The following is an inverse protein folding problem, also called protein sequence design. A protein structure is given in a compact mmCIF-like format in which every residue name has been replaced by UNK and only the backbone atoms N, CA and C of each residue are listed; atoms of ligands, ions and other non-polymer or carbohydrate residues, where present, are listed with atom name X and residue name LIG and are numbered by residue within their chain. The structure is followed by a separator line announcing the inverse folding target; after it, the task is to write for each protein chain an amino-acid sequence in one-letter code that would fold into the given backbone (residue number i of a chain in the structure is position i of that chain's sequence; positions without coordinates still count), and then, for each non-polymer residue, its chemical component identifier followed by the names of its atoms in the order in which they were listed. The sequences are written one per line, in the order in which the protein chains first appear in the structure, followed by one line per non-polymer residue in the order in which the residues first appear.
data_IF_422969672811
#
_entry.id   IF_422969672811
#
_cell.length_a   1.000
_cell.length_b   1.000
_cell.length_c   1.000
_cell.angle_alpha   90.00
_cell.angle_beta   90.00
_cell.angle_gamma   90.00
#
_symmetry.space_group_name_H-M   'P 1'
#
loop_
_entity.id
_entity.type
_entity.pdbx_description
1 polymer ?
#
# COMPACT_ATOMS: atom_id res chain seq x y z
N UNK A 1 -4.69 -23.87 9.59
CA UNK A 1 -4.46 -23.54 8.19
C UNK A 1 -5.01 -22.11 7.93
N UNK A 2 -5.95 -21.31 8.55
CA UNK A 2 -6.08 -20.11 8.05
C UNK A 2 -4.79 -19.39 8.80
N UNK A 3 -3.83 -19.69 9.49
CA UNK A 3 -2.13 -18.71 9.73
C UNK A 3 -1.54 -19.46 8.67
N UNK A 4 -1.55 -20.49 8.22
CA UNK A 4 -0.66 -20.72 6.94
C UNK A 4 -0.71 -20.28 5.81
N UNK A 5 -2.19 -19.80 5.63
CA UNK A 5 -2.61 -18.58 4.47
C UNK A 5 -2.73 -17.73 4.79
N UNK A 6 -2.58 -17.44 5.83
CA UNK A 6 -2.51 -15.49 6.31
C UNK A 6 -0.78 -15.20 6.24
N UNK A 7 0.16 -16.36 6.55
CA UNK A 7 1.32 -16.16 6.12
C UNK A 7 2.02 -16.23 5.07
N UNK A 8 1.62 -17.19 4.64
CA UNK A 8 2.36 -17.67 3.22
C UNK A 8 1.80 -16.77 2.12
N UNK A 9 0.78 -16.10 2.28
CA UNK A 9 0.36 -15.13 0.91
C UNK A 9 0.99 -14.20 0.80
N UNK A 10 1.65 -13.78 1.89
CA UNK A 10 2.20 -11.99 1.81
C UNK A 10 3.63 -12.51 2.21
N UNK A 11 4.18 -13.78 2.07
CA UNK A 11 5.64 -14.25 2.03
C UNK A 11 5.73 -14.15 0.21
N UNK A 12 4.90 -14.96 0.12
CA UNK A 12 5.07 -15.35 -1.70
C UNK A 12 4.75 -13.73 -2.02
N UNK A 13 4.00 -13.25 -2.06
CA UNK A 13 4.10 -11.75 -2.44
C UNK A 13 5.54 -10.77 -2.56
N UNK A 14 5.94 -10.84 -1.17
CA UNK A 14 7.20 -10.44 -1.00
C UNK A 14 8.07 -10.63 -2.04
N UNK A 15 8.22 -12.13 -1.81
CA UNK A 15 9.04 -12.67 -2.78
C UNK A 15 9.45 -12.39 -4.30
N UNK A 16 7.73 -12.69 -4.55
CA UNK A 16 7.51 -12.52 -6.43
C UNK A 16 7.75 -10.95 -6.59
N UNK A 17 7.68 -10.16 -5.32
CA UNK A 17 8.11 -8.60 -5.82
C UNK A 17 9.16 -8.51 -5.77
N UNK A 18 10.29 -8.89 -4.96
CA UNK A 18 11.69 -8.71 -4.63
C UNK A 18 12.05 -9.78 -6.08
N UNK A 19 11.94 -10.62 -6.47
CA UNK A 19 12.48 -11.47 -7.40
C UNK A 19 11.91 -10.48 -8.77
N UNK A 20 10.87 -9.72 -9.32
CA UNK A 20 10.90 -9.05 -10.43
C UNK A 20 11.57 -7.43 -10.22
N UNK A 21 11.66 -6.81 -8.92
CA UNK A 21 12.27 -5.68 -8.87
C UNK A 21 13.92 -6.16 -9.19
N UNK A 22 14.52 -7.15 -8.86
CA UNK A 22 15.80 -7.73 -9.04
C UNK A 22 15.87 -8.25 -10.73
N UNK A 23 15.13 -8.85 -10.88
CA UNK A 23 15.32 -9.28 -12.49
C UNK A 23 15.05 -8.05 -13.75
N UNK A 24 14.27 -6.46 -13.29
CA UNK A 24 14.44 -5.29 -13.75
C UNK A 24 15.64 -4.49 -13.69
N UNK A 25 16.28 -4.48 -12.26
CA UNK A 25 17.67 -3.71 -12.31
C UNK A 25 18.60 -4.73 -13.19
N UNK A 26 18.70 -6.01 -12.92
CA UNK A 26 19.84 -6.77 -14.17
C UNK A 26 19.74 -6.25 -15.29
N UNK A 27 18.48 -6.58 -15.62
CA UNK A 27 17.95 -5.97 -17.03
C UNK A 27 18.51 -4.90 -17.41
N UNK A 28 18.44 -3.66 -16.48
CA UNK A 28 18.96 -2.48 -16.84
C UNK A 28 20.48 -2.43 -17.12
N UNK A 29 21.26 -2.90 -15.88
CA UNK A 29 22.47 -2.99 -16.03
C UNK A 29 23.43 -3.67 -16.77
N UNK A 30 22.33 -4.77 -17.63
CA UNK A 30 23.43 -5.68 -18.27
C UNK A 30 23.08 -5.59 -20.06
N UNK A 31 21.48 -4.78 -20.30
CA UNK A 31 21.33 -4.50 -21.39
C UNK A 31 21.68 -3.66 -22.23
N UNK A 32 22.77 -2.05 -21.96
CA UNK A 32 22.72 -1.30 -22.01
C UNK A 32 21.64 -0.30 -22.84
N UNK A 33 20.45 -1.00 -22.56
CA UNK A 33 19.60 -0.07 -23.38
C UNK A 33 18.10 0.23 -22.73
N UNK A 34 17.59 1.15 -22.46
CA UNK A 34 16.65 0.94 -21.74
C UNK A 34 15.02 0.69 -21.90
N UNK A 35 14.91 -0.36 -21.45
CA UNK A 35 14.17 -1.10 -21.12
C UNK A 35 13.17 -0.12 -20.34
N UNK A 36 11.98 0.72 -21.22
CA UNK A 36 10.87 1.21 -20.93
C UNK A 36 10.22 0.42 -19.59
N UNK A 37 9.56 -0.80 -19.64
CA UNK A 37 9.29 -2.00 -19.18
C UNK A 37 10.07 -1.75 -17.46
N UNK A 38 11.30 -2.00 -17.53
CA UNK A 38 12.21 -2.33 -16.31
C UNK A 38 12.10 -1.11 -15.84
N UNK A 39 12.44 -0.35 -16.25
CA UNK A 39 12.09 1.51 -15.64
C UNK A 39 11.04 1.59 -14.81
N UNK A 40 9.57 1.33 -15.87
CA UNK A 40 8.56 1.36 -15.22
C UNK A 40 8.14 0.79 -14.14
N UNK A 41 8.87 -0.76 -14.10
CA UNK A 41 8.72 -1.74 -12.49
C UNK A 41 9.58 -0.96 -11.06
N UNK A 42 10.82 -0.53 -11.78
CA UNK A 42 11.26 0.18 -10.85
C UNK A 42 10.67 1.21 -10.14
N UNK A 43 9.95 2.32 -11.02
CA UNK A 43 9.36 3.45 -10.54
C UNK A 43 8.10 3.04 -9.79
N UNK A 44 7.64 1.69 -9.99
CA UNK A 44 6.90 1.27 -8.88
C UNK A 44 7.02 0.92 -7.91
N UNK A 45 8.26 0.34 -7.87
CA UNK A 45 8.57 0.03 -6.36
C UNK A 45 9.09 1.32 -5.71
N UNK A 46 9.75 1.94 -5.94
CA UNK A 46 10.23 3.41 -5.19
C UNK A 46 8.69 3.99 -5.04
N UNK A 47 7.75 3.71 -5.86
CA UNK A 47 6.86 4.62 -5.24
C UNK A 47 6.18 4.22 -4.06
N UNK A 48 6.21 2.59 -3.84
CA UNK A 48 5.54 1.72 -2.86
C UNK A 48 6.39 1.62 -1.85
N UNK A 49 8.03 2.19 -1.73
CA UNK A 49 8.81 2.62 -0.77
C UNK A 49 8.24 3.61 -0.12
N UNK A 50 8.06 5.06 -0.80
CA UNK A 50 7.22 6.25 -0.68
C UNK A 50 6.02 6.38 0.00
N UNK A 51 5.07 5.39 -0.50
CA UNK A 51 3.97 5.41 0.43
C UNK A 51 4.19 4.33 1.50
N UNK A 52 5.32 3.81 2.36
CA UNK A 52 5.04 3.14 3.58
C UNK A 52 6.17 3.97 4.31
N UNK A 53 6.68 4.60 3.64
CA UNK A 53 7.52 6.28 4.57
C UNK A 53 6.22 6.81 4.78
N UNK A 54 5.61 7.41 4.00
CA UNK A 54 4.18 8.12 4.36
C UNK A 54 3.52 7.65 5.56
N UNK A 55 3.40 6.54 5.50
CA UNK A 55 2.07 6.05 6.35
C UNK A 55 2.89 5.80 7.70
N UNK A 56 4.27 5.44 7.69
CA UNK A 56 5.12 5.63 9.07
C UNK A 56 5.60 6.92 9.86
N UNK A 57 5.18 7.45 8.59
CA UNK A 57 5.36 9.31 9.26
C UNK A 57 4.27 9.78 9.64
N UNK A 58 2.79 9.71 9.50
CA UNK A 58 1.63 9.42 9.65
C UNK A 58 1.30 8.47 10.85
N UNK A 59 1.71 7.46 11.46
CA UNK A 59 1.74 6.51 12.64
C UNK A 59 2.93 7.40 13.84
N UNK A 60 3.61 8.38 13.43
CA UNK A 60 4.02 9.08 14.26
C UNK A 60 3.38 10.22 15.49
N UNK A 61 2.07 10.57 14.70
CA UNK A 61 1.30 11.46 14.63
C UNK A 61 -0.11 10.77 15.77
N UNK A 62 -0.18 11.13 17.07
CA UNK A 62 -1.26 11.08 17.65
C UNK A 62 -2.77 11.55 17.17
N UNK A 63 -3.23 10.62 16.33
CA UNK A 63 -4.54 11.17 16.21
C UNK A 63 -5.70 10.08 17.12
N UNK A 64 -6.68 11.41 18.12
CA UNK A 64 -7.58 10.94 18.85
C UNK A 64 -8.73 9.87 17.93
N UNK A 65 -8.74 9.60 17.32
CA UNK A 65 -9.97 8.97 16.31
C UNK A 65 -8.94 8.79 15.25
N UNK A 66 -9.25 7.36 14.58
CA UNK A 66 -9.18 6.41 13.92
C UNK A 66 -9.67 6.89 12.52
N UNK A 67 -10.92 7.46 12.56
CA UNK A 67 -11.68 8.27 11.19
C UNK A 67 -10.65 9.10 10.63
N UNK A 68 -9.90 9.93 11.86
CA UNK A 68 -9.05 11.20 11.51
C UNK A 68 -7.63 10.81 10.58
N UNK A 69 -7.04 9.76 11.30
CA UNK A 69 -5.71 9.18 10.81
C UNK A 69 -6.17 8.51 9.38
N UNK A 70 -7.45 8.02 9.33
CA UNK A 70 -8.01 7.49 8.13
C UNK A 70 -7.93 8.41 7.15
N UNK A 71 -8.87 9.55 7.22
CA UNK A 71 -8.85 10.91 6.38
C UNK A 71 -7.01 11.48 6.39
N UNK A 72 -6.22 11.54 7.03
CA UNK A 72 -5.02 12.20 6.52
C UNK A 72 -4.82 11.25 5.82
N UNK A 73 -4.27 9.92 6.07
CA UNK A 73 -3.84 8.89 5.06
C UNK A 73 -4.00 9.07 3.93
N UNK A 74 -5.54 8.72 3.68
CA UNK A 74 -5.73 8.95 2.44
C UNK A 74 -5.40 9.99 1.16
N UNK A 75 -5.69 11.33 2.42
CA UNK A 75 -5.87 12.85 1.33
C UNK A 75 -4.11 12.97 1.05
N UNK A 76 -3.04 12.47 2.32
CA UNK A 76 -1.31 12.50 1.44
C UNK A 76 -0.74 11.10 0.73
N UNK A 77 -1.47 10.27 0.48
CA UNK A 77 -1.40 9.62 -0.12
C UNK A 77 -2.23 9.85 -1.83
N UNK A 78 -3.24 10.52 -1.60
CA UNK A 78 -3.89 10.65 -2.88
C UNK A 78 -3.15 12.32 -3.38
N UNK A 79 -2.24 12.86 -2.96
CA UNK A 79 -2.02 14.10 -3.63
C UNK A 79 -0.60 13.81 -3.90
N UNK A 80 0.09 12.64 -3.02
CA UNK A 80 1.34 12.16 -3.18
C UNK A 80 1.37 11.42 -4.63
N UNK A 81 0.37 10.46 -4.61
CA UNK A 81 -0.27 9.41 -5.41
C UNK A 81 -0.13 10.59 -7.15
N UNK A 82 -0.84 11.26 -6.71
CA UNK A 82 -1.12 12.86 -7.98
C UNK A 82 -0.36 13.29 -8.70
N UNK A 83 0.59 13.85 -8.01
CA UNK A 83 2.18 14.22 -7.99
C UNK A 83 2.96 13.35 -9.09
N UNK A 84 3.13 11.90 -8.21
CA UNK A 84 3.74 10.85 -9.05
C UNK A 84 3.33 10.53 -9.94
N UNK A 85 1.90 10.69 -10.39
CA UNK A 85 1.47 10.27 -11.68
C UNK A 85 1.36 11.21 -12.66
N UNK A 86 1.61 12.50 -12.44
CA UNK A 86 1.78 13.64 -13.33
C UNK A 86 3.18 14.22 -13.32
N UNK A 87 4.14 13.75 -12.85
CA UNK A 87 5.39 14.44 -12.86
C UNK A 87 6.09 12.61 -14.04
N UNK A 88 5.45 11.39 -13.97
CA UNK A 88 6.32 10.40 -14.21
C UNK A 88 5.42 9.89 -15.61
N UNK A 89 4.37 9.61 -15.67
CA UNK A 89 3.70 9.18 -16.59
C UNK A 89 2.14 10.34 -16.94
N UNK A 90 1.60 11.32 -17.01
CA UNK A 90 0.60 12.55 -17.36
C UNK A 90 1.63 13.38 -18.04
N UNK A 91 1.93 13.54 -19.25
CA UNK A 91 2.45 14.54 -20.18
C UNK A 91 1.47 16.12 -20.57
N UNK A 92 -0.01 15.41 -20.41
CA UNK A 92 -0.75 16.27 -19.97
C UNK A 92 -1.86 16.22 -19.35
N UNK A 93 -2.60 17.30 -18.42
CA UNK A 93 -3.09 17.10 -17.41
C UNK A 93 -4.74 17.22 -18.09
N UNK A 94 -5.65 15.80 -18.32
CA UNK A 94 -7.00 16.15 -18.69
C UNK A 94 -7.64 15.82 -17.61
N UNK A 95 -9.35 16.81 -17.25
CA UNK A 95 -10.11 16.59 -16.30
C UNK A 95 -10.67 15.12 -16.04
N UNK A 96 -10.98 14.34 -17.46
CA UNK A 96 -11.25 12.99 -17.28
C UNK A 96 -10.62 12.09 -16.63
N UNK A 97 -8.98 12.26 -16.97
CA UNK A 97 -8.26 11.90 -16.20
C UNK A 97 -8.09 11.91 -14.70
N UNK A 98 -7.86 12.81 -14.27
CA UNK A 98 -8.27 13.32 -12.81
C UNK A 98 -9.78 12.55 -12.20
N UNK A 99 -10.71 12.92 -12.79
CA UNK A 99 -11.91 12.00 -12.41
C UNK A 99 -11.62 10.07 -12.43
N UNK A 100 -11.32 10.19 -13.56
CA UNK A 100 -11.05 8.01 -13.12
C UNK A 100 -10.17 8.09 -12.43
N UNK A 101 -9.19 8.84 -11.97
CA UNK A 101 -7.97 8.50 -11.30
C UNK A 101 -8.94 8.40 -9.77
N UNK A 102 -9.15 9.95 -9.70
CA UNK A 102 -9.99 10.12 -8.51
C UNK A 102 -10.61 8.88 -7.80
N UNK A 103 -12.21 8.30 -9.14
CA UNK A 103 -12.55 6.93 -8.44
C UNK A 103 -11.88 5.89 -8.51
N UNK A 104 -10.78 5.69 -9.11
CA UNK A 104 -10.27 4.51 -8.65
C UNK A 104 -9.45 4.47 -7.41
N UNK A 105 -8.76 5.53 -7.14
CA UNK A 105 -8.34 5.66 -5.88
C UNK A 105 -8.79 5.51 -4.84
N UNK A 106 -10.27 6.09 -4.74
CA UNK A 106 -11.34 6.23 -3.57
C UNK A 106 -11.76 4.86 -3.77
N UNK A 107 -11.83 3.86 -4.64
CA UNK A 107 -12.59 2.41 -4.45
C UNK A 107 -11.47 1.88 -4.36
N UNK A 108 -10.18 1.69 -4.45
CA UNK A 108 -9.19 1.13 -3.52
C UNK A 108 -8.59 1.21 -2.45
N UNK A 109 -8.73 3.16 -1.79
CA UNK A 109 -8.61 3.05 -0.66
C UNK A 109 -9.68 2.78 0.37
N UNK A 110 -10.69 2.85 0.06
CA UNK A 110 -12.16 2.06 1.01
C UNK A 110 -12.10 0.87 1.14
N UNK A 111 -11.56 0.16 -0.07
CA UNK A 111 -11.56 -1.36 0.21
C UNK A 111 -10.40 -2.05 0.89
N UNK A 112 -9.00 -0.93 1.22
CA UNK A 112 -7.97 -1.53 1.80
C UNK A 112 -8.45 -1.39 3.24
N UNK A 113 -8.93 0.30 3.71
CA UNK A 113 -9.63 0.44 4.87
C UNK A 113 -10.83 -0.54 5.56
N UNK A 114 -11.50 -0.58 4.52
CA UNK A 114 -12.58 -1.93 4.86
C UNK A 114 -11.83 -3.44 5.68
N UNK A 115 -10.77 -3.49 4.79
CA UNK A 115 -10.64 -4.83 5.00
C UNK A 115 -9.36 -4.44 6.64
N UNK A 116 -8.72 -3.53 6.85
CA UNK A 116 -8.27 -2.99 7.73
C UNK A 116 -8.89 -3.27 9.29
N UNK A 117 -10.25 -2.26 9.19
CA UNK A 117 -10.99 -2.45 9.89
C UNK A 117 -11.53 -3.78 10.51
N UNK A 118 -11.90 -4.38 9.56
CA UNK A 118 -12.66 -5.79 9.88
C UNK A 118 -11.13 -6.78 10.82
N UNK A 119 -10.03 -6.57 9.95
CA UNK A 119 -8.90 -7.16 10.46
C UNK A 119 -8.48 -7.06 12.07
N UNK A 120 -8.68 -5.22 12.58
CA UNK A 120 -8.83 -5.14 13.69
C UNK A 120 -9.67 -5.49 14.63
N UNK A 121 -10.68 -5.27 14.31
CA UNK A 121 -12.03 -5.92 14.49
C UNK A 121 -11.75 -7.30 15.04
N UNK A 122 -11.70 -8.19 13.97
CA UNK A 122 -10.91 -9.56 14.79
C UNK A 122 -10.02 -9.99 16.00
N UNK A 123 -8.98 -9.13 15.60
CA UNK A 123 -7.72 -9.46 16.62
C UNK A 123 -8.38 -8.32 17.92
N UNK A 124 -9.11 -7.37 18.23
CA UNK A 124 -9.89 -7.16 19.08
C UNK A 124 -10.58 -8.27 20.19
N UNK A 125 -11.23 -8.83 19.31
CA UNK A 125 -12.42 -10.09 19.33
C UNK A 125 -11.42 -11.72 20.01
N UNK A 126 -10.23 -11.49 19.40
CA UNK A 126 -9.26 -12.25 19.78
C UNK A 126 -8.57 -12.50 21.23
N UNK A 127 -8.32 -10.61 21.32
CA UNK A 127 -8.27 -10.56 22.61
C UNK A 127 -8.83 -10.47 23.80
N UNK A 128 -9.96 -10.51 23.50
CA UNK A 128 -11.01 -10.47 24.10
C UNK A 128 -11.44 -11.57 24.86
N UNK A 129 -11.15 -13.08 23.95
CA UNK A 129 -11.33 -14.00 23.78
C UNK A 129 -10.09 -14.85 25.27
N UNK A 130 -9.04 -14.44 25.05
CA UNK A 130 -7.57 -14.78 25.55
C UNK A 130 -8.05 -14.46 27.20
N UNK A 131 -8.30 -12.68 26.86
CA UNK A 131 -8.46 -12.41 28.51
C UNK A 131 -9.27 -13.18 29.37
N UNK A 132 -10.91 -13.45 28.63
CA UNK A 132 -12.05 -14.17 29.06
C UNK A 132 -11.55 -15.57 30.07
N UNK A 133 -10.68 -15.87 29.26
CA UNK A 133 -10.19 -17.43 29.09
C UNK A 133 -9.23 -17.71 30.25
N UNK A 134 -8.55 -16.00 30.35
CA UNK A 134 -7.62 -16.27 31.75
C UNK A 134 -7.95 -16.00 33.07
N UNK A 135 -9.22 -15.34 32.76
CA UNK A 135 -9.74 -14.45 34.25
C UNK A 135 -10.63 -15.54 34.82
N UNK A 136 -11.09 -16.58 33.50
CA UNK A 136 -11.97 -17.95 34.38
C UNK A 136 -10.80 -19.16 34.79
N UNK A 137 -9.31 -19.17 34.80
CA UNK A 137 -8.58 -19.88 35.45
C UNK A 137 -8.09 -19.45 36.93
#
# INVERSE_FOLDING_TARGET
MKDIISIRIPSICICFTLVTVANSALNLLHSGGTDMYAVSILLIFVWLVLCQLIDAAICRIDFKKWIHYCITESLILYLATLIFCRVFYWHSFTVRQLIMYTVVFAFVDIFIFSYFRKRQEMRADEINRLLNKKDAV
#
